data_IF_386207380549
#
_entry.id   IF_386207380549
#
_cell.length_a   1.000
_cell.length_b   1.000
_cell.length_c   1.000
_cell.angle_alpha   90.00
_cell.angle_beta   90.00
_cell.angle_gamma   90.00
#
_symmetry.space_group_name_H-M   'P 1'
#
loop_
_entity.id
_entity.type
_entity.pdbx_description
1 polymer ?
#
# COMPACT_ATOMS: atom_id res chain seq x y z
N UNK A 1 11.62 -5.38 37.94
CA UNK A 1 12.60 -6.81 38.39
C UNK A 1 12.22 -7.96 39.09
N UNK A 2 11.95 -6.74 40.20
CA UNK A 2 11.47 -8.25 41.37
C UNK A 2 10.34 -9.47 41.06
N UNK A 3 9.58 -9.32 40.29
CA UNK A 3 8.60 -9.73 39.63
C UNK A 3 9.60 -11.28 38.69
N UNK A 4 10.59 -11.07 37.98
CA UNK A 4 11.08 -11.54 36.80
C UNK A 4 11.97 -12.46 37.64
N UNK A 5 12.84 -11.97 38.54
CA UNK A 5 13.34 -13.17 39.58
C UNK A 5 12.84 -13.87 40.59
N UNK A 6 11.16 -13.56 40.70
CA UNK A 6 10.66 -15.06 41.36
C UNK A 6 9.58 -15.85 40.22
N UNK A 7 9.70 -15.43 39.02
CA UNK A 7 9.13 -16.61 38.35
C UNK A 7 10.65 -17.42 37.96
N UNK A 8 11.57 -17.00 37.71
CA UNK A 8 13.14 -17.88 37.42
C UNK A 8 13.18 -18.84 38.67
N UNK A 9 13.06 -17.92 39.82
CA UNK A 9 13.72 -18.60 41.21
C UNK A 9 12.30 -19.90 41.08
N UNK A 10 11.20 -19.85 40.77
CA UNK A 10 10.50 -20.64 41.08
C UNK A 10 10.17 -22.05 39.94
N UNK A 11 10.72 -21.64 38.53
CA UNK A 11 11.36 -22.24 37.90
C UNK A 11 11.99 -23.68 37.94
N UNK A 12 13.05 -23.02 38.46
CA UNK A 12 14.07 -23.66 39.20
C UNK A 12 13.91 -24.79 40.96
N UNK A 13 13.66 -23.78 41.73
CA UNK A 13 12.23 -24.15 42.87
C UNK A 13 11.69 -25.90 42.24
N UNK A 14 11.05 -26.08 41.40
CA UNK A 14 10.01 -26.91 40.93
C UNK A 14 11.14 -27.96 40.69
N UNK A 15 12.27 -28.24 39.68
CA UNK A 15 13.16 -29.41 39.24
C UNK A 15 13.64 -30.07 40.59
N UNK A 16 13.56 -29.92 41.67
CA UNK A 16 13.68 -30.59 42.84
C UNK A 16 13.12 -31.55 43.35
N UNK A 17 11.66 -31.29 43.17
CA UNK A 17 10.58 -31.92 44.03
C UNK A 17 9.86 -33.01 43.12
N UNK A 18 10.36 -33.54 41.89
CA UNK A 18 9.48 -34.59 41.63
C UNK A 18 10.06 -35.67 40.70
N UNK A 19 9.96 -36.98 40.87
CA UNK A 19 10.66 -38.22 40.02
C UNK A 19 10.01 -38.21 38.79
N UNK A 20 9.77 -37.41 38.24
CA UNK A 20 8.99 -37.14 36.87
C UNK A 20 9.87 -37.58 35.72
N UNK A 21 9.53 -38.63 34.48
CA UNK A 21 9.98 -39.26 33.83
C UNK A 21 9.99 -37.87 32.86
N UNK A 22 9.59 -37.17 32.58
CA UNK A 22 9.53 -35.80 31.53
C UNK A 22 10.45 -34.72 32.09
N UNK A 23 11.91 -35.04 31.83
CA UNK A 23 12.84 -33.68 32.37
C UNK A 23 13.08 -32.84 31.01
N UNK A 24 12.28 -31.26 31.47
CA UNK A 24 12.22 -30.14 30.68
C UNK A 24 13.73 -30.04 29.63
N UNK A 25 13.55 -30.54 28.43
CA UNK A 25 14.69 -30.88 27.33
C UNK A 25 14.69 -29.53 26.53
N UNK A 26 13.79 -27.98 27.25
CA UNK A 26 13.99 -26.91 25.99
C UNK A 26 13.99 -25.79 27.26
N UNK A 27 14.56 -25.22 27.17
CA UNK A 27 14.27 -23.63 27.27
C UNK A 27 13.92 -22.54 26.31
N UNK A 28 12.84 -21.94 26.76
CA UNK A 28 12.07 -21.32 26.01
C UNK A 28 11.90 -19.78 26.19
N UNK A 29 12.34 -18.73 25.54
CA UNK A 29 12.57 -17.44 25.50
C UNK A 29 11.39 -17.00 25.11
N UNK A 30 10.65 -16.25 25.44
CA UNK A 30 9.25 -15.62 24.57
C UNK A 30 9.51 -14.25 24.94
N UNK A 31 9.71 -13.68 23.55
CA UNK A 31 9.84 -11.98 23.19
C UNK A 31 8.81 -11.07 22.33
N UNK A 32 8.76 -10.11 22.98
CA UNK A 32 7.68 -9.36 21.79
C UNK A 32 7.21 -9.22 22.66
N UNK A 33 5.07 -8.00 22.19
CA UNK A 33 4.24 -7.96 22.94
C UNK A 33 3.59 -9.28 23.01
N UNK A 34 2.10 -9.16 23.71
CA UNK A 34 1.42 -10.22 23.77
C UNK A 34 0.69 -10.54 22.44
N UNK A 35 0.31 -9.44 21.50
CA UNK A 35 -0.39 -10.14 20.54
C UNK A 35 0.93 -10.98 19.43
N UNK A 36 1.92 -10.51 19.35
CA UNK A 36 2.49 -11.07 18.38
C UNK A 36 4.02 -11.43 19.26
N UNK A 37 3.78 -12.60 19.74
CA UNK A 37 5.29 -13.43 20.66
C UNK A 37 5.82 -14.17 19.61
N UNK A 38 7.09 -13.83 19.84
CA UNK A 38 8.09 -14.50 19.31
C UNK A 38 8.93 -15.56 19.98
N UNK A 39 9.05 -17.16 19.86
CA UNK A 39 9.57 -17.83 20.88
C UNK A 39 11.07 -18.29 20.52
N UNK A 40 11.97 -18.21 21.25
CA UNK A 40 13.27 -18.75 20.96
C UNK A 40 13.26 -19.91 21.83
N UNK A 41 13.70 -21.40 21.02
CA UNK A 41 13.88 -22.29 22.12
C UNK A 41 15.01 -22.97 22.31
N UNK A 42 15.88 -23.18 23.28
CA UNK A 42 17.22 -23.68 23.95
C UNK A 42 17.09 -25.43 23.41
N UNK A 43 17.82 -26.06 23.45
CA UNK A 43 18.21 -27.05 24.10
C UNK A 43 19.29 -27.00 25.61
N UNK A 44 18.50 -27.60 26.29
CA UNK A 44 18.83 -27.20 27.62
C UNK A 44 20.57 -28.02 27.49
N UNK A 45 20.35 -29.34 26.96
CA UNK A 45 21.84 -29.87 27.01
C UNK A 45 22.88 -28.83 27.23
N UNK A 46 22.61 -28.00 25.93
CA UNK A 46 23.55 -27.17 25.05
C UNK A 46 23.59 -25.54 25.32
N UNK A 47 22.73 -25.45 26.82
CA UNK A 47 23.66 -24.21 27.56
C UNK A 47 23.96 -24.78 28.83
N UNK A 48 25.53 -23.80 28.43
CA UNK A 48 26.64 -24.13 29.75
C UNK A 48 26.25 -22.91 31.04
N UNK A 49 25.31 -21.82 30.77
CA UNK A 49 25.42 -20.62 31.66
C UNK A 49 24.51 -19.86 31.03
N UNK A 50 23.24 -19.19 31.82
CA UNK A 50 22.29 -17.94 31.76
C UNK A 50 22.91 -16.88 32.57
N UNK A 51 23.65 -15.90 31.85
CA UNK A 51 24.04 -14.88 32.44
C UNK A 51 22.89 -13.64 32.39
N UNK A 52 22.58 -12.44 33.52
CA UNK A 52 22.07 -11.37 33.02
C UNK A 52 22.82 -10.13 33.00
N UNK A 53 22.58 -8.86 32.00
CA UNK A 53 24.04 -7.87 31.97
C UNK A 53 23.21 -7.21 31.84
N UNK A 54 23.80 -5.59 32.17
CA UNK A 54 22.99 -4.60 31.81
C UNK A 54 23.69 -4.00 31.36
N UNK A 55 23.12 -3.15 30.31
CA UNK A 55 23.97 -2.22 28.68
C UNK A 55 23.45 -0.92 29.27
N UNK A 56 23.94 -0.30 29.59
CA UNK A 56 23.91 1.82 29.86
C UNK A 56 24.40 2.57 28.71
N UNK A 57 23.29 3.32 28.63
CA UNK A 57 23.26 4.67 27.91
C UNK A 57 22.58 3.93 26.21
N UNK A 58 22.82 4.58 25.13
CA UNK A 58 22.60 4.55 23.88
C UNK A 58 23.56 3.43 22.82
N UNK A 59 22.59 2.83 22.23
CA UNK A 59 23.15 2.18 21.57
C UNK A 59 23.25 2.52 20.07
N UNK A 60 23.71 3.04 19.90
CA UNK A 60 23.64 3.81 18.12
C UNK A 60 24.71 4.20 17.35
N UNK A 61 24.37 3.88 16.03
CA UNK A 61 26.17 5.01 15.13
C UNK A 61 25.03 6.10 14.18
N UNK A 62 25.49 7.02 14.86
CA UNK A 62 25.45 8.46 14.38
C UNK A 62 26.01 8.77 12.93
N UNK A 63 24.98 8.91 12.23
CA UNK A 63 25.76 9.42 10.68
C UNK A 63 25.60 11.37 10.94
N UNK A 64 26.75 11.55 10.26
CA UNK A 64 26.70 12.99 9.29
C UNK A 64 26.79 13.07 8.14
N UNK A 65 25.50 13.57 7.24
CA UNK A 65 25.82 12.84 5.99
C UNK A 65 26.63 14.31 5.66
N UNK A 66 27.81 14.42 4.67
CA UNK A 66 27.90 15.41 3.90
C UNK A 66 27.26 15.95 2.63
N UNK A 67 27.77 14.47 1.50
CA UNK A 67 27.01 14.94 0.29
C UNK A 67 27.57 13.52 -0.58
N UNK A 68 26.45 13.39 -1.36
CA UNK A 68 26.30 13.07 -2.52
C UNK A 68 26.87 13.02 -3.82
N UNK A 69 27.70 12.01 -4.45
CA UNK A 69 29.18 11.99 -5.85
C UNK A 69 28.73 11.10 -6.94
N UNK A 70 28.18 11.59 -7.64
CA UNK A 70 28.15 10.70 -8.92
C UNK A 70 29.67 10.50 -9.28
N UNK A 71 30.42 9.36 -9.61
CA UNK A 71 31.95 9.53 -10.00
C UNK A 71 32.60 9.49 -11.52
N UNK A 72 33.42 10.00 -11.95
CA UNK A 72 33.52 9.72 -13.31
C UNK A 72 33.17 8.41 -13.97
N UNK A 73 33.58 7.21 -13.12
CA UNK A 73 33.52 5.84 -13.55
C UNK A 73 32.08 5.89 -13.68
N UNK A 74 31.02 6.65 -12.98
CA UNK A 74 29.66 6.45 -13.21
C UNK A 74 28.95 5.76 -11.99
N UNK A 75 29.86 5.51 -10.77
CA UNK A 75 29.37 4.99 -9.69
C UNK A 75 28.99 6.18 -9.02
N UNK A 76 27.60 5.35 -7.81
CA UNK A 76 27.72 6.40 -6.87
C UNK A 76 28.00 6.21 -5.80
N UNK A 77 28.34 7.62 -5.09
CA UNK A 77 29.26 7.65 -4.04
C UNK A 77 28.64 8.23 -2.55
N UNK A 78 28.24 8.04 -1.35
CA UNK A 78 28.37 9.45 -0.20
C UNK A 78 29.32 9.40 0.61
N UNK A 79 29.51 10.55 0.46
CA UNK A 79 30.61 11.09 1.92
C UNK A 79 29.78 10.80 3.16
N UNK A 80 30.39 10.38 4.02
CA UNK A 80 29.70 10.92 5.52
C UNK A 80 30.65 10.38 6.80
N UNK A 81 30.14 11.07 7.92
CA UNK A 81 30.69 10.22 9.01
C UNK A 81 30.14 9.12 9.96
N UNK A 82 30.58 8.68 10.74
CA UNK A 82 29.90 7.64 11.44
C UNK A 82 30.79 7.80 13.25
N UNK A 83 29.53 7.62 13.97
CA UNK A 83 30.66 7.98 15.21
C UNK A 83 29.19 7.50 15.63
N UNK A 84 29.83 5.78 16.70
CA UNK A 84 29.08 5.10 17.99
C UNK A 84 29.02 5.43 18.92
N UNK A 85 27.91 4.95 19.62
CA UNK A 85 27.97 6.02 21.25
C UNK A 85 28.97 4.55 22.19
N UNK A 86 28.90 5.39 23.49
CA UNK A 86 30.10 4.26 24.07
C UNK A 86 29.67 3.11 24.02
N UNK A 87 28.16 3.05 24.28
CA UNK A 87 27.41 1.05 24.21
C UNK A 87 27.07 0.62 23.27
N UNK A 88 27.48 1.14 22.22
CA UNK A 88 27.51 0.59 20.42
C UNK A 88 28.79 -0.14 20.19
N UNK A 89 28.88 -1.34 20.37
CA UNK A 89 29.88 -1.97 19.50
C UNK A 89 29.96 -1.88 18.11
N UNK A 90 29.08 -2.25 17.56
CA UNK A 90 29.12 -2.21 15.63
C UNK A 90 27.76 -1.73 15.51
N UNK A 91 27.62 -1.54 14.34
CA UNK A 91 26.65 -1.10 13.76
C UNK A 91 26.35 -1.58 12.15
N UNK A 92 25.32 -2.05 11.43
CA UNK A 92 24.76 -2.10 10.37
C UNK A 92 24.04 -0.89 9.73
N UNK A 93 24.65 -0.68 8.35
CA UNK A 93 24.60 0.40 7.33
C UNK A 93 23.43 0.13 5.84
N UNK A 94 22.76 0.42 5.14
CA UNK A 94 22.26 0.60 3.90
C UNK A 94 21.32 1.97 3.78
N UNK A 95 21.38 1.79 2.19
CA UNK A 95 20.89 3.06 2.04
C UNK A 95 19.32 2.73 1.09
N UNK A 96 18.54 3.17 1.30
CA UNK A 96 16.90 2.71 0.90
C UNK A 96 16.28 3.94 0.31
N UNK A 97 15.15 3.64 -0.53
CA UNK A 97 14.43 4.91 -0.70
C UNK A 97 13.94 5.52 0.34
N UNK A 98 13.50 6.85 0.39
CA UNK A 98 13.26 7.01 1.30
C UNK A 98 12.03 6.96 2.27
N UNK A 99 10.85 7.12 0.93
CA UNK A 99 9.65 6.36 1.26
C UNK A 99 9.43 4.73 2.22
N UNK A 100 10.06 4.18 1.41
CA UNK A 100 10.75 2.71 2.13
C UNK A 100 11.14 2.70 3.35
N UNK A 101 12.03 3.69 3.72
CA UNK A 101 13.00 4.24 4.68
C UNK A 101 11.77 4.02 6.04
N UNK A 102 10.65 5.42 5.48
CA UNK A 102 9.35 5.53 6.59
C UNK A 102 8.60 4.58 6.87
N UNK A 103 8.42 2.94 6.57
CA UNK A 103 7.57 2.12 6.87
C UNK A 103 8.69 0.94 7.84
N UNK A 104 10.01 1.31 7.90
CA UNK A 104 10.58 0.58 9.13
C UNK A 104 10.79 1.28 10.54
N UNK A 105 10.76 0.85 11.53
CA UNK A 105 11.18 1.27 13.06
C UNK A 105 12.24 0.29 13.27
N UNK A 106 12.77 0.43 14.62
CA UNK A 106 14.17 0.23 14.86
C UNK A 106 14.30 -1.49 14.67
N UNK A 107 12.83 -2.33 15.30
CA UNK A 107 12.75 -3.61 15.38
C UNK A 107 12.59 -3.97 13.71
N UNK A 108 11.66 -3.46 13.03
CA UNK A 108 11.52 -4.06 11.78
C UNK A 108 13.20 -3.63 10.75
N UNK A 109 13.83 -2.51 10.84
CA UNK A 109 15.14 -2.53 10.68
C UNK A 109 16.19 -3.06 10.90
N UNK A 110 16.07 -3.85 12.39
CA UNK A 110 17.27 -5.43 12.84
C UNK A 110 16.37 -6.30 11.97
N UNK A 111 15.16 -6.44 11.57
CA UNK A 111 15.04 -7.87 11.04
C UNK A 111 15.54 -7.54 9.44
N UNK A 112 15.38 -6.55 8.54
CA UNK A 112 15.41 -6.25 7.50
C UNK A 112 17.09 -6.50 7.62
N UNK A 113 18.02 -6.16 8.47
CA UNK A 113 19.10 -6.25 8.39
C UNK A 113 19.40 -7.99 8.44
N UNK A 114 18.99 -8.11 9.71
CA UNK A 114 19.40 -9.94 9.56
C UNK A 114 18.95 -11.18 8.38
N UNK A 115 17.50 -10.29 7.66
CA UNK A 115 17.35 -11.02 6.44
C UNK A 115 18.57 -11.07 5.28
N UNK A 116 19.18 -9.46 5.66
CA UNK A 116 20.00 -9.24 4.14
C UNK A 116 21.28 -9.90 4.37
N UNK A 117 21.68 -10.79 5.55
CA UNK A 117 22.88 -10.91 6.57
C UNK A 117 23.51 -9.92 6.22
N UNK A 118 23.62 -8.67 6.30
CA UNK A 118 24.06 -7.26 6.64
C UNK A 118 25.48 -7.04 7.49
N UNK A 119 26.70 -6.99 6.90
CA UNK A 119 27.76 -6.72 7.33
C UNK A 119 28.08 -5.77 8.63
N UNK A 120 28.52 -6.43 9.77
CA UNK A 120 28.73 -5.73 10.77
C UNK A 120 29.91 -5.01 10.71
N UNK A 121 30.05 -3.63 11.00
CA UNK A 121 31.21 -2.32 11.19
C UNK A 121 31.39 -2.01 12.65
N UNK A 122 32.61 -2.15 12.92
CA UNK A 122 32.82 -1.65 14.10
C UNK A 122 33.91 -0.91 14.60
N UNK A 123 34.56 0.02 13.09
CA UNK A 123 35.15 1.42 13.32
C UNK A 123 33.90 2.72 12.99
N UNK A 124 34.69 3.47 13.69
CA UNK A 124 34.10 4.93 13.34
C UNK A 124 34.67 5.90 11.95
N UNK A 125 34.08 5.91 11.32
CA UNK A 125 34.22 7.11 10.26
C UNK A 125 34.22 8.86 10.22
N UNK A 126 35.62 9.14 10.28
CA UNK A 126 35.55 10.33 10.71
C UNK A 126 34.94 11.57 9.22
N UNK A 127 35.57 10.55 7.79
CA UNK A 127 35.44 10.65 6.98
C UNK A 127 35.68 9.68 6.10
N UNK A 128 34.05 9.12 5.94
CA UNK A 128 33.78 7.80 5.20
C UNK A 128 33.81 8.43 3.76
N UNK A 129 33.58 7.19 2.71
CA UNK A 129 33.06 7.08 1.38
C UNK A 129 32.40 5.41 1.26
N UNK A 130 30.75 5.56 1.30
CA UNK A 130 30.13 4.66 1.49
C UNK A 130 30.39 4.36 -0.60
N UNK A 131 30.48 3.59 -1.04
CA UNK A 131 30.17 3.03 -2.24
C UNK A 131 29.51 1.73 -2.86
N UNK A 132 29.93 1.02 -4.08
CA UNK A 132 28.70 -0.37 -4.24
C UNK A 132 27.66 -0.04 -3.95
N UNK A 133 27.17 0.90 -4.18
CA UNK A 133 25.27 1.76 -3.68
C UNK A 133 25.05 1.94 -5.59
N UNK A 134 23.97 1.73 -5.92
CA UNK A 134 22.98 2.15 -7.44
C UNK A 134 21.97 3.08 -7.61
N UNK A 135 22.41 4.22 -7.50
CA UNK A 135 21.03 5.06 -6.84
C UNK A 135 20.64 5.60 -8.22
N UNK A 136 19.07 5.57 -8.44
CA UNK A 136 18.45 6.71 -9.78
C UNK A 136 18.57 7.88 -9.31
N UNK A 137 18.29 8.89 -10.25
CA UNK A 137 18.36 9.96 -10.36
C UNK A 137 17.11 10.61 -9.89
N UNK A 138 17.05 11.46 -8.92
CA UNK A 138 15.83 12.70 -8.94
C UNK A 138 15.23 11.34 -7.94
N UNK A 139 15.59 10.94 -6.89
CA UNK A 139 15.01 10.16 -6.11
C UNK A 139 15.64 10.72 -4.78
N UNK A 140 14.91 10.77 -3.61
CA UNK A 140 14.43 10.33 -2.43
C UNK A 140 15.33 9.44 -1.42
N UNK A 141 16.55 9.20 -0.65
CA UNK A 141 17.23 8.27 -0.27
C UNK A 141 17.06 8.29 1.17
N UNK A 142 17.07 7.46 2.08
CA UNK A 142 17.95 7.93 3.43
C UNK A 142 18.93 6.59 3.18
N UNK A 143 20.11 6.97 3.79
CA UNK A 143 21.09 6.50 4.70
C UNK A 143 20.81 6.04 6.18
N UNK A 144 20.91 4.85 6.65
CA UNK A 144 20.44 3.82 7.46
C UNK A 144 21.22 3.67 8.40
N UNK A 145 21.59 3.57 9.60
CA UNK A 145 22.56 2.93 10.30
C UNK A 145 21.88 2.26 11.80
N UNK A 146 22.09 0.98 12.26
CA UNK A 146 21.45 0.07 13.18
C UNK A 146 22.24 0.11 14.17
N UNK A 147 22.92 0.51 15.32
CA UNK A 147 23.57 0.06 16.12
C UNK A 147 23.31 -1.49 16.48
N UNK A 148 24.57 -2.03 17.66
CA UNK A 148 24.27 -3.62 18.17
C UNK A 148 25.64 -3.18 19.60
N UNK A 149 24.83 -3.45 20.31
CA UNK A 149 25.42 -4.19 21.95
C UNK A 149 26.84 -4.63 21.75
N UNK A 150 27.45 -4.71 22.43
CA UNK A 150 28.17 -6.05 22.75
C UNK A 150 27.69 -7.29 22.74
N UNK A 151 26.88 -7.45 23.15
CA UNK A 151 25.72 -8.74 23.20
C UNK A 151 25.32 -8.89 22.01
N UNK A 152 25.46 -8.70 20.66
CA UNK A 152 24.89 -8.01 19.56
C UNK A 152 22.96 -8.08 19.28
N UNK A 153 22.50 -7.24 20.55
CA UNK A 153 21.49 -6.42 20.61
C UNK A 153 21.19 -5.39 20.16
N UNK A 154 19.95 -5.23 19.12
CA UNK A 154 19.54 -4.10 18.48
C UNK A 154 19.34 -2.94 19.18
N UNK A 155 19.92 -1.83 19.13
CA UNK A 155 19.55 -0.37 19.77
C UNK A 155 18.51 0.19 18.75
N UNK A 156 18.82 1.40 18.59
CA UNK A 156 18.45 3.01 17.54
C UNK A 156 19.07 2.95 16.32
N UNK A 157 18.22 3.21 15.41
CA UNK A 157 18.51 3.79 14.14
C UNK A 157 19.09 5.24 14.36
N UNK A 158 20.26 5.68 13.42
CA UNK A 158 20.83 6.91 12.75
C UNK A 158 20.27 6.90 11.41
N UNK A 159 19.11 8.29 10.83
CA UNK A 159 19.42 8.37 9.61
C UNK A 159 19.56 9.49 9.06
N UNK A 160 20.03 9.91 8.42
CA UNK A 160 20.49 10.83 7.17
C UNK A 160 19.47 10.73 5.69
N UNK A 161 18.47 12.00 5.43
CA UNK A 161 17.79 12.39 4.07
C UNK A 161 18.77 12.68 3.25
N UNK A 162 18.74 12.28 1.80
CA UNK A 162 18.89 12.98 0.33
C UNK A 162 18.91 13.13 -0.81
N UNK A 163 18.80 13.70 -1.79
CA UNK A 163 18.32 13.40 -3.09
C UNK A 163 19.20 13.41 -3.84
N UNK A 164 19.40 12.50 -5.23
CA UNK A 164 20.12 12.10 -6.28
C UNK A 164 19.44 13.43 -6.93
N UNK A 165 20.51 13.97 -7.82
CA UNK A 165 19.97 14.96 -8.44
C UNK A 165 19.51 13.91 -10.25
N UNK A 166 18.58 15.17 -10.75
CA UNK A 166 17.99 14.66 -11.77
C UNK A 166 19.13 13.98 -13.05
N UNK A 167 18.87 12.78 -13.71
CA UNK A 167 20.16 12.43 -14.76
C UNK A 167 19.35 13.32 -16.26
N UNK A 168 20.68 13.67 -16.62
CA UNK A 168 20.77 14.84 -18.01
C UNK A 168 20.30 13.67 -19.12
N UNK A 169 19.41 14.11 -19.62
CA UNK A 169 18.60 13.38 -20.96
C UNK A 169 19.29 13.98 -22.33
N UNK A 170 19.30 13.11 -23.40
CA UNK A 170 19.83 13.02 -24.72
C UNK A 170 18.42 13.85 -25.15
N UNK A 171 19.18 15.48 -25.66
CA UNK A 171 17.90 16.04 -25.43
C UNK A 171 16.82 16.34 -24.91
N UNK A 172 15.45 16.79 -25.34
CA UNK A 172 14.49 16.94 -24.47
C UNK A 172 13.16 16.30 -24.85
N UNK A 173 13.48 14.72 -24.28
CA UNK A 173 12.18 14.14 -24.67
C UNK A 173 11.21 14.86 -24.30
N UNK A 174 10.02 15.11 -24.99
CA UNK A 174 8.52 15.27 -24.55
C UNK A 174 7.47 14.89 -25.56
N UNK A 175 6.34 15.42 -25.19
CA UNK A 175 5.30 14.71 -25.71
C UNK A 175 4.30 15.73 -26.51
N UNK A 176 3.27 15.68 -27.23
CA UNK A 176 1.97 16.86 -26.94
C UNK A 176 1.02 16.02 -27.51
N UNK A 177 -0.21 16.26 -26.68
CA UNK A 177 -1.47 15.31 -27.07
C UNK A 177 -3.07 15.92 -27.23
N UNK A 178 -4.00 15.38 -28.00
CA UNK A 178 -4.32 16.25 -28.77
C UNK A 178 -5.80 15.29 -27.78
N UNK A 179 -6.57 15.85 -27.69
CA UNK A 179 -8.39 14.87 -27.36
C UNK A 179 -9.56 14.71 -28.33
N UNK A 180 -9.26 13.82 -28.85
CA UNK A 180 -9.89 13.65 -29.66
C UNK A 180 -11.94 13.29 -29.48
N UNK A 181 -11.77 12.93 -28.21
CA UNK A 181 -13.08 12.63 -27.83
C UNK A 181 -13.09 12.74 -25.94
N UNK A 182 -14.06 13.72 -25.32
CA UNK A 182 -14.58 13.26 -24.04
C UNK A 182 -16.02 13.00 -24.07
N UNK A 183 -16.18 11.85 -23.33
CA UNK A 183 -17.74 11.62 -22.65
C UNK A 183 -17.49 11.61 -21.55
N UNK A 184 -18.58 11.73 -20.72
CA UNK A 184 -19.22 11.20 -19.30
C UNK A 184 -18.27 10.43 -18.61
N UNK A 185 -18.26 9.64 -19.15
CA UNK A 185 -17.39 7.62 -19.16
C UNK A 185 -15.76 7.63 -19.31
N UNK A 186 -15.71 8.27 -20.75
CA UNK A 186 -14.28 7.74 -20.94
C UNK A 186 -13.76 9.54 -21.51
N UNK A 187 -12.07 9.54 -21.97
CA UNK A 187 -11.59 10.34 -22.79
C UNK A 187 -10.99 9.48 -23.85
N UNK A 188 -10.70 9.89 -24.99
CA UNK A 188 -9.81 9.55 -26.54
C UNK A 188 -8.72 10.75 -26.81
N UNK A 189 -7.30 10.23 -26.79
CA UNK A 189 -6.49 10.62 -26.83
C UNK A 189 -5.07 10.31 -27.32
N UNK A 190 -4.81 11.12 -28.54
CA UNK A 190 -3.95 10.76 -29.35
C UNK A 190 -2.55 11.42 -28.66
N UNK A 191 -1.45 10.68 -28.57
CA UNK A 191 -0.16 11.41 -28.31
C UNK A 191 1.18 10.97 -29.19
N UNK A 192 1.92 12.01 -29.16
CA UNK A 192 2.67 12.09 -30.11
C UNK A 192 3.84 12.81 -30.03
N UNK A 193 4.74 11.84 -29.96
CA UNK A 193 6.38 11.99 -29.42
C UNK A 193 7.29 12.51 -30.53
N UNK A 194 7.92 13.60 -29.42
CA UNK A 194 9.00 14.45 -30.60
C UNK A 194 9.84 13.76 -30.80
N UNK A 195 10.86 14.32 -31.53
CA UNK A 195 12.07 12.82 -31.70
C UNK A 195 12.91 13.27 -30.61
N UNK A 196 13.60 13.63 -29.91
CA UNK A 196 14.31 13.47 -28.49
C UNK A 196 13.26 12.26 -27.83
N UNK A 197 12.48 11.50 -27.95
CA UNK A 197 11.57 10.70 -27.22
C UNK A 197 11.76 9.43 -27.72
N UNK A 198 12.08 8.73 -26.62
CA UNK A 198 12.69 7.45 -27.21
C UNK A 198 11.58 6.42 -26.81
N UNK A 199 10.62 6.86 -25.48
CA UNK A 199 9.78 5.42 -25.13
C UNK A 199 9.03 6.86 -24.10
N UNK A 200 7.59 6.94 -24.29
CA UNK A 200 6.66 7.12 -23.41
C UNK A 200 5.87 6.78 -22.63
N UNK A 201 5.67 7.08 -21.34
CA UNK A 201 4.28 6.08 -20.26
C UNK A 201 3.28 6.76 -19.74
N UNK A 202 2.10 6.15 -20.46
CA UNK A 202 0.78 6.84 -20.06
C UNK A 202 0.18 6.23 -18.55
N UNK A 203 -0.32 7.32 -17.60
CA UNK A 203 -0.99 6.76 -16.70
C UNK A 203 -2.24 7.67 -16.11
N UNK A 204 -3.70 7.64 -16.09
CA UNK A 204 -4.69 8.34 -15.56
C UNK A 204 -4.79 8.02 -14.23
N UNK A 205 -4.95 9.65 -13.63
CA UNK A 205 -5.18 9.57 -12.10
C UNK A 205 -6.26 11.03 -11.83
N UNK A 206 -7.01 10.96 -10.78
CA UNK A 206 -7.94 12.04 -10.05
C UNK A 206 -6.90 13.20 -10.19
N UNK A 207 -7.37 14.39 -10.45
CA UNK A 207 -6.76 15.89 -10.06
C UNK A 207 -5.82 15.73 -9.19
N UNK A 208 -4.49 15.78 -9.26
CA UNK A 208 -3.62 16.09 -8.18
C UNK A 208 -3.16 14.72 -7.46
N UNK A 209 -3.76 13.74 -7.35
CA UNK A 209 -3.35 12.51 -6.82
C UNK A 209 -1.86 11.87 -6.85
N UNK A 210 -1.23 12.06 -7.70
CA UNK A 210 -0.10 11.43 -8.20
C UNK A 210 1.00 11.80 -7.10
N UNK A 211 1.52 12.54 -7.10
CA UNK A 211 2.34 12.52 -4.85
C UNK A 211 1.52 12.09 -3.70
N UNK A 212 0.42 11.82 -3.81
CA UNK A 212 -0.01 11.24 -2.76
C UNK A 212 -0.39 9.54 -3.37
N UNK A 213 -1.05 9.43 -4.82
CA UNK A 213 -0.51 7.80 -4.74
C UNK A 213 1.08 7.48 -4.78
N UNK A 214 2.07 7.82 -4.61
CA UNK A 214 3.27 7.67 -4.52
C UNK A 214 3.58 7.67 -3.64
N UNK A 215 3.05 8.53 -2.50
CA UNK A 215 3.31 8.57 -0.92
C UNK A 215 2.69 7.02 -0.29
N UNK A 216 1.18 7.15 -0.99
CA UNK A 216 0.58 5.42 -0.61
C UNK A 216 1.29 4.42 -0.32
N UNK A 217 1.18 4.15 -1.73
CA UNK A 217 1.54 2.79 -2.60
C UNK A 217 3.04 2.71 -2.96
N UNK A 218 3.94 4.07 -3.41
CA UNK A 218 4.80 3.85 -3.76
C UNK A 218 5.88 2.85 -3.28
N UNK A 219 6.48 2.91 -1.84
CA UNK A 219 6.85 2.07 -0.92
C UNK A 219 6.25 0.68 -0.66
N UNK A 220 5.11 0.10 -0.62
CA UNK A 220 4.34 -1.08 -0.58
C UNK A 220 4.56 -1.56 -2.08
N UNK A 221 4.67 -1.02 -2.70
CA UNK A 221 4.62 -1.45 -4.43
C UNK A 221 6.44 -1.69 -4.95
N UNK A 222 7.37 -0.85 -4.02
CA UNK A 222 9.04 -1.10 -4.61
C UNK A 222 9.02 0.10 -5.30
N UNK A 223 8.24 0.97 -5.40
CA UNK A 223 8.63 1.97 -6.67
C UNK A 223 9.80 3.07 -5.28
N UNK A 224 11.01 3.35 -6.08
CA UNK A 224 11.98 4.28 -5.63
C UNK A 224 11.82 5.40 -5.79
N UNK A 225 10.67 6.10 -6.73
CA UNK A 225 10.39 7.44 -7.21
C UNK A 225 8.85 7.71 -8.51
N UNK A 226 8.53 8.55 -8.33
CA UNK A 226 7.22 8.66 -9.14
C UNK A 226 7.61 8.25 -10.57
N UNK A 227 8.80 8.52 -11.04
CA UNK A 227 8.86 8.34 -12.25
C UNK A 227 8.67 6.46 -12.19
N UNK A 228 9.38 5.63 -11.37
CA UNK A 228 9.33 4.31 -11.45
C UNK A 228 7.49 3.60 -10.97
N UNK A 229 7.18 4.70 -10.34
CA UNK A 229 5.90 4.44 -10.36
C UNK A 229 4.79 4.57 -11.25
N UNK A 230 5.10 5.31 -11.73
CA UNK A 230 4.00 6.15 -13.19
C UNK A 230 4.56 4.74 -14.61
N UNK A 231 5.65 4.47 -15.05
CA UNK A 231 6.28 3.02 -15.38
C UNK A 231 5.95 1.40 -15.00
N UNK A 232 5.41 1.64 -14.05
CA UNK A 232 4.76 0.39 -13.08
C UNK A 232 3.50 0.21 -13.13
N UNK A 233 3.19 1.09 -13.33
CA UNK A 233 1.69 1.67 -13.55
C UNK A 233 1.29 1.60 -14.92
N UNK A 234 1.86 2.16 -15.93
CA UNK A 234 1.66 2.09 -17.49
C UNK A 234 2.16 0.73 -17.39
N UNK A 235 0.82 -0.03 -18.24
CA UNK A 235 1.19 -1.42 -18.96
C UNK A 235 2.36 -1.72 -20.01
N UNK A 236 2.52 -0.51 -20.57
CA UNK A 236 3.76 -0.64 -20.98
C UNK A 236 3.64 0.50 -21.84
N UNK A 237 5.18 1.02 -22.51
CA UNK A 237 5.85 2.10 -23.19
C UNK A 237 5.54 2.13 -24.33
N UNK A 238 5.40 3.39 -24.96
CA UNK A 238 5.12 3.91 -26.26
C UNK A 238 6.26 4.13 -27.17
N UNK A 239 6.76 4.08 -28.41
CA UNK A 239 7.58 4.85 -29.01
C UNK A 239 6.98 5.88 -30.26
N UNK A 240 5.92 5.68 -30.66
CA UNK A 240 5.28 6.12 -32.00
C UNK A 240 3.96 6.97 -31.77
N UNK A 241 3.64 7.80 -32.37
CA UNK A 241 2.22 8.22 -32.11
C UNK A 241 1.48 7.07 -31.22
N UNK A 242 0.53 7.36 -30.72
CA UNK A 242 -0.23 6.30 -29.54
C UNK A 242 -1.52 6.81 -29.56
N UNK A 243 -3.19 6.23 -29.93
CA UNK A 243 -4.17 6.77 -29.67
C UNK A 243 -4.90 5.65 -28.58
N UNK A 244 -4.92 6.51 -27.14
CA UNK A 244 -5.78 5.59 -26.56
C UNK A 244 -6.86 5.64 -25.67
N UNK A 245 -7.65 5.03 -25.59
CA UNK A 245 -9.42 5.67 -24.97
C UNK A 245 -8.60 4.98 -23.00
N UNK A 246 -8.81 5.91 -22.14
CA UNK A 246 -9.48 5.61 -20.94
C UNK A 246 -11.12 5.55 -20.62
N UNK A 247 -11.03 4.46 -19.88
CA UNK A 247 -12.93 4.26 -19.49
C UNK A 247 -12.87 3.81 -18.46
N UNK A 248 -14.17 3.70 -18.14
CA UNK A 248 -14.65 3.62 -16.97
C UNK A 248 -14.54 4.07 -15.50
N UNK A 249 -14.83 6.18 -16.31
CA UNK A 249 -14.01 6.99 -15.43
C UNK A 249 -15.51 7.90 -14.96
N UNK A 250 -15.51 8.33 -14.20
CA UNK A 250 -17.05 9.22 -13.19
C UNK A 250 -17.28 10.35 -14.29
N UNK A 251 -18.58 10.57 -14.09
CA UNK A 251 -18.77 12.08 -15.41
C UNK A 251 -18.36 13.47 -14.18
N UNK A 252 -18.56 14.34 -15.21
CA UNK A 252 -18.11 16.09 -14.29
C UNK A 252 -17.19 15.58 -13.18
N UNK A 253 -15.73 14.71 -13.70
CA UNK A 253 -14.86 14.89 -12.63
C UNK A 253 -13.93 14.83 -13.45
N UNK A 254 -12.69 15.36 -12.48
CA UNK A 254 -11.09 15.92 -13.07
C UNK A 254 -10.19 14.95 -12.98
N UNK A 255 -9.12 14.91 -13.88
CA UNK A 255 -8.65 14.12 -14.01
C UNK A 255 -7.55 15.14 -14.76
N UNK A 256 -5.99 14.06 -14.37
CA UNK A 256 -4.82 14.26 -14.57
C UNK A 256 -4.22 13.49 -15.42
N UNK A 257 -3.77 13.49 -16.87
CA UNK A 257 -3.48 12.88 -18.07
C UNK A 257 -1.89 12.72 -17.75
N UNK A 258 -1.18 11.86 -16.94
CA UNK A 258 0.18 11.73 -16.69
C UNK A 258 0.88 11.19 -17.56
N UNK A 259 2.23 11.96 -18.15
CA UNK A 259 2.55 11.10 -19.14
C UNK A 259 4.15 11.03 -18.55
N UNK A 260 5.12 10.27 -18.30
CA UNK A 260 6.53 9.70 -18.61
C UNK A 260 7.29 9.81 -19.87
N UNK A 261 7.78 10.81 -20.24
CA UNK A 261 9.16 10.56 -21.57
C UNK A 261 10.13 10.20 -21.00
N UNK A 262 10.67 9.28 -21.79
CA UNK A 262 12.29 8.89 -21.78
C UNK A 262 12.86 9.17 -23.18
N UNK A 263 14.31 9.68 -22.73
CA UNK A 263 15.01 9.73 -24.12
C UNK A 263 15.60 8.19 -24.79
N UNK A 264 16.01 8.68 -25.53
CA UNK A 264 16.98 7.09 -26.50
C UNK A 264 17.37 6.08 -25.27
N UNK A 265 17.97 6.97 -24.47
CA UNK A 265 18.45 5.74 -23.27
C UNK A 265 17.49 5.48 -22.43
N UNK A 266 16.49 5.57 -22.71
CA UNK A 266 15.68 5.29 -21.14
C UNK A 266 15.73 6.56 -19.71
N UNK A 267 16.51 6.95 -20.27
CA UNK A 267 16.77 8.66 -18.95
C UNK A 267 14.80 9.19 -18.46
N UNK A 268 14.21 9.62 -17.59
CA UNK A 268 13.05 10.03 -17.78
C UNK A 268 13.65 11.39 -17.81
N UNK A 269 13.01 11.64 -18.48
CA UNK A 269 12.48 13.29 -19.15
C UNK A 269 11.50 13.90 -17.93
N UNK A 270 10.89 15.32 -18.16
CA UNK A 270 9.95 16.03 -17.08
C UNK A 270 8.79 15.27 -16.94
N UNK A 271 7.95 15.31 -16.11
CA UNK A 271 6.71 14.60 -15.90
C UNK A 271 5.77 15.78 -16.80
N UNK A 272 5.24 14.87 -17.39
CA UNK A 272 4.01 16.56 -18.30
C UNK A 272 2.54 15.20 -17.32
N UNK A 273 1.83 16.85 -17.07
CA UNK A 273 0.47 16.45 -16.47
C UNK A 273 -0.29 17.07 -17.39
N UNK A 274 -1.60 16.32 -18.09
CA UNK A 274 -2.22 17.40 -18.97
C UNK A 274 -3.69 17.13 -18.28
N UNK A 275 -4.41 18.50 -17.66
CA UNK A 275 -5.84 18.35 -16.85
C UNK A 275 -6.64 17.84 -18.05
N UNK A 276 -7.74 17.09 -17.95
CA UNK A 276 -9.12 16.89 -18.58
C UNK A 276 -10.12 16.43 -17.31
N UNK A 277 -11.11 17.15 -18.04
CA UNK A 277 -12.55 17.04 -17.28
C UNK A 277 -13.28 16.31 -18.06
N UNK A 278 -14.19 14.91 -17.82
CA UNK A 278 -14.99 14.49 -18.25
C UNK A 278 -16.38 15.53 -18.44
N UNK A 279 -17.17 14.83 -19.67
CA UNK A 279 -18.19 15.46 -19.78
C UNK A 279 -19.57 15.39 -18.54
N UNK A 280 -20.47 16.29 -19.06
CA UNK A 280 -21.99 15.45 -18.28
C UNK A 280 -22.41 14.22 -18.65
N UNK A 281 -22.71 13.60 -17.94
CA UNK A 281 -23.76 12.62 -17.97
C UNK A 281 -25.30 12.28 -17.05
N UNK A 282 -26.09 12.03 -17.21
CA UNK A 282 -27.79 12.77 -16.47
C UNK A 282 -28.17 13.64 -17.43
N UNK A 283 -29.64 13.70 -17.11
CA UNK A 283 -30.09 15.20 -17.11
C UNK A 283 -30.11 16.04 -15.83
N UNK A 284 -30.79 17.12 -16.01
CA UNK A 284 -30.98 18.38 -14.89
C UNK A 284 -31.91 18.08 -13.96
N UNK A 285 -32.36 17.21 -14.27
CA UNK A 285 -34.22 16.83 -13.54
C UNK A 285 -34.12 15.29 -12.55
N UNK A 286 -34.97 14.79 -11.78
CA UNK A 286 -34.81 13.92 -10.15
C UNK A 286 -34.39 12.89 -11.05
N UNK A 287 -33.03 12.47 -10.28
CA UNK A 287 -32.49 11.11 -10.62
C UNK A 287 -33.19 10.08 -9.81
N UNK A 288 -34.22 9.47 -10.65
CA UNK A 288 -34.78 7.88 -9.65
C UNK A 288 -34.18 6.89 -9.88
N UNK A 289 -34.40 6.08 -8.74
CA UNK A 289 -33.94 4.46 -9.04
C UNK A 289 -34.96 3.78 -8.99
N UNK A 290 -34.93 2.91 -10.19
CA UNK A 290 -35.49 1.24 -9.49
C UNK A 290 -35.02 -0.19 -9.18
N UNK A 291 -34.75 -1.08 -8.45
CA UNK A 291 -34.43 -1.67 -8.19
C UNK A 291 -35.17 -3.28 -8.17
N UNK A 292 -34.89 -4.22 -8.47
CA UNK A 292 -35.13 -5.51 -9.22
C UNK A 292 -34.54 -6.37 -8.56
N UNK A 293 -34.72 -7.82 -8.52
CA UNK A 293 -33.82 -8.94 -7.84
C UNK A 293 -34.39 -10.12 -8.06
N UNK A 294 -33.30 -11.23 -8.40
CA UNK A 294 -33.97 -12.49 -8.90
C UNK A 294 -33.82 -13.39 -7.69
N UNK A 295 -34.25 -14.99 -7.80
CA UNK A 295 -34.12 -15.70 -6.22
C UNK A 295 -32.59 -15.88 -6.45
N UNK A 296 -32.03 -16.29 -4.86
CA UNK A 296 -31.23 -16.46 -4.31
C UNK A 296 -30.45 -17.64 -5.36
N UNK A 297 -28.91 -17.65 -6.22
CA UNK A 297 -28.13 -18.34 -6.92
C UNK A 297 -27.15 -18.80 -5.27
N UNK A 298 -26.28 -19.35 -6.41
CA UNK A 298 -25.38 -20.63 -5.54
C UNK A 298 -25.57 -21.75 -4.87
N UNK A 299 -24.81 -22.41 -4.18
CA UNK A 299 -25.09 -23.70 -2.87
C UNK A 299 -24.14 -22.92 -1.90
N UNK A 300 -24.14 -24.40 -1.06
CA UNK A 300 -23.73 -24.74 0.64
C UNK A 300 -21.84 -24.69 0.32
N UNK A 301 -21.38 -25.10 -0.84
CA UNK A 301 -20.04 -24.88 -0.89
C UNK A 301 -19.24 -23.94 -1.32
N UNK A 302 -20.01 -23.08 -2.73
CA UNK A 302 -19.68 -22.27 -3.21
C UNK A 302 -19.96 -20.91 -2.40
N UNK A 303 -20.95 -20.83 -1.30
CA UNK A 303 -21.88 -20.00 -1.23
C UNK A 303 -23.08 -19.84 -1.89
N UNK A 304 -23.72 -19.05 -1.06
CA UNK A 304 -24.89 -18.17 -1.64
C UNK A 304 -25.34 -16.20 -2.22
N UNK A 305 -25.55 -15.93 -2.82
CA UNK A 305 -26.06 -14.79 -3.66
C UNK A 305 -26.92 -14.38 -3.83
N UNK A 306 -27.17 -13.58 -4.15
CA UNK A 306 -28.39 -12.63 -4.42
C UNK A 306 -28.38 -11.46 -5.64
N UNK A 307 -28.88 -11.55 -6.48
CA UNK A 307 -28.49 -11.14 -7.83
C UNK A 307 -29.78 -9.67 -7.65
N UNK A 308 -29.35 -8.61 -7.80
CA UNK A 308 -29.88 -7.27 -7.66
C UNK A 308 -29.58 -6.31 -8.39
N UNK A 309 -30.61 -6.01 -9.65
CA UNK A 309 -30.09 -4.59 -10.40
C UNK A 309 -30.57 -3.68 -9.92
N UNK A 310 -29.99 -2.60 -10.29
CA UNK A 310 -30.32 -1.41 -10.42
C UNK A 310 -30.34 -0.53 -11.30
N UNK A 311 -31.41 0.22 -11.76
CA UNK A 311 -31.72 0.43 -13.05
C UNK A 311 -32.20 2.52 -12.95
N UNK A 312 -30.96 2.83 -12.89
CA UNK A 312 -31.60 4.15 -13.03
C UNK A 312 -32.09 4.85 -14.22
N UNK A 313 -33.06 6.17 -13.87
CA UNK A 313 -33.31 6.81 -14.93
C UNK A 313 -32.51 7.59 -15.65
N UNK A 314 -33.19 8.27 -16.74
CA UNK A 314 -32.36 9.23 -17.83
C UNK A 314 -31.33 10.39 -16.99
N UNK A 315 -31.84 10.75 -16.06
CA UNK A 315 -31.66 11.67 -15.26
C UNK A 315 -30.49 11.64 -14.54
N UNK A 316 -30.34 10.42 -14.24
CA UNK A 316 -29.75 10.09 -13.21
C UNK A 316 -27.90 10.00 -13.62
N UNK A 317 -26.80 10.73 -13.08
CA UNK A 317 -25.48 10.90 -13.73
C UNK A 317 -24.77 9.36 -12.62
N UNK A 318 -24.52 9.64 -11.30
CA UNK A 318 -23.82 8.59 -10.31
C UNK A 318 -25.31 8.41 -9.62
N UNK A 319 -25.14 6.50 -9.09
CA UNK A 319 -25.62 6.02 -8.31
C UNK A 319 -24.96 5.41 -6.92
N UNK A 320 -25.33 5.22 -5.90
CA UNK A 320 -25.05 4.45 -5.11
C UNK A 320 -25.40 3.13 -4.37
N UNK A 321 -25.15 2.17 -4.40
CA UNK A 321 -25.84 1.15 -4.08
C UNK A 321 -25.78 -0.01 -2.97
N UNK A 322 -26.67 -0.49 -1.80
CA UNK A 322 -25.89 -1.13 -1.09
C UNK A 322 -27.05 -2.71 -0.93
N UNK A 323 -26.42 -3.70 -0.20
CA UNK A 323 -27.60 -4.50 0.24
C UNK A 323 -27.40 -4.89 2.18
N UNK A 324 -28.02 -4.54 2.53
CA UNK A 324 -28.33 -4.27 4.25
C UNK A 324 -29.39 -5.67 4.79
N UNK A 325 -28.92 -6.28 5.75
CA UNK A 325 -29.67 -6.70 6.51
C UNK A 325 -30.99 -5.97 7.22
N UNK A 326 -32.07 -6.58 6.87
CA UNK A 326 -33.03 -5.82 7.62
C UNK A 326 -33.23 -5.24 8.89
N UNK A 327 -33.10 -6.50 10.10
CA UNK A 327 -32.84 -6.50 11.47
C UNK A 327 -31.74 -5.44 12.02
N UNK A 328 -30.64 -5.42 11.22
CA UNK A 328 -29.11 -4.04 11.49
C UNK A 328 -29.98 -3.12 11.14
N UNK A 329 -30.41 -2.79 9.64
CA UNK A 329 -30.77 -1.73 9.41
C UNK A 329 -32.02 -0.73 10.41
N UNK A 330 -32.95 -1.77 10.75
CA UNK A 330 -34.02 -1.53 11.92
C UNK A 330 -33.92 -0.81 13.15
N UNK A 331 -32.48 -1.65 13.69
CA UNK A 331 -31.76 -1.42 15.02
C UNK A 331 -30.80 0.50 15.13
N UNK A 332 -30.26 0.67 13.58
CA UNK A 332 -28.83 1.27 13.30
C UNK A 332 -29.68 2.66 12.36
N UNK A 333 -30.13 2.11 11.68
CA UNK A 333 -30.80 3.30 10.71
C UNK A 333 -32.60 3.70 10.54
N UNK A 334 -32.50 4.68 10.14
CA UNK A 334 -33.72 5.41 9.09
C UNK A 334 -33.54 5.68 7.66
N UNK A 335 -34.55 5.57 7.19
CA UNK A 335 -34.49 5.84 5.41
C UNK A 335 -33.92 7.13 5.11
N UNK A 336 -33.85 8.32 6.18
CA UNK A 336 -32.99 9.37 5.86
C UNK A 336 -31.67 9.50 6.51
N UNK A 337 -31.33 8.72 7.31
CA UNK A 337 -29.89 8.55 8.09
C UNK A 337 -28.99 7.95 7.47
N UNK A 338 -29.56 6.46 6.76
CA UNK A 338 -28.73 6.25 5.74
C UNK A 338 -28.47 6.85 4.51
N UNK A 339 -29.58 7.11 3.87
CA UNK A 339 -29.55 8.19 2.48
C UNK A 339 -28.32 9.20 2.43
N UNK A 340 -28.49 9.89 3.97
CA UNK A 340 -26.70 10.48 4.46
C UNK A 340 -26.50 10.47 4.17
N UNK A 341 -25.93 9.23 4.85
CA UNK A 341 -24.44 8.46 4.77
C UNK A 341 -24.22 8.66 3.43
N UNK A 342 -24.65 7.66 2.23
CA UNK A 342 -25.00 6.98 1.11
C UNK A 342 -24.44 8.23 0.14
N UNK A 343 -25.02 9.60 0.54
CA UNK A 343 -24.50 10.78 -0.15
C UNK A 343 -22.82 11.17 -0.49
N UNK A 344 -21.87 10.07 -0.02
CA UNK A 344 -20.61 10.41 0.22
C UNK A 344 -20.08 10.01 -1.14
N UNK A 345 -19.65 10.30 -1.93
CA UNK A 345 -18.31 9.71 -3.45
C UNK A 345 -17.40 8.59 -2.50
N UNK A 346 -17.14 8.73 -1.52
CA UNK A 346 -16.31 7.72 -0.80
C UNK A 346 -17.08 6.56 0.17
N UNK A 347 -17.33 5.53 -0.11
CA UNK A 347 -17.97 4.41 0.47
C UNK A 347 -17.91 4.38 2.15
N UNK A 348 -18.65 4.88 2.66
CA UNK A 348 -18.62 5.06 4.13
C UNK A 348 -18.56 3.80 5.14
N UNK A 349 -18.96 2.62 3.95
CA UNK A 349 -18.71 1.21 4.83
C UNK A 349 -17.39 0.63 4.46
N UNK A 350 -16.85 1.02 3.20
CA UNK A 350 -15.80 0.49 2.47
C UNK A 350 -15.36 1.78 1.99
N UNK A 351 -13.71 2.30 2.27
CA UNK A 351 -13.45 3.27 1.57
C UNK A 351 -12.75 2.92 0.41
N UNK A 352 -12.53 1.39 0.51
CA UNK A 352 -11.58 0.68 -0.82
C UNK A 352 -12.81 -0.14 -1.84
N UNK A 353 -13.61 0.42 -1.36
CA UNK A 353 -15.09 -0.20 -2.85
C UNK A 353 -14.86 0.81 -3.69
N UNK A 354 -14.24 0.69 -4.91
CA UNK A 354 -13.99 0.72 -5.95
C UNK A 354 -15.44 1.04 -7.09
N UNK A 355 -16.53 0.63 -6.83
CA UNK A 355 -17.49 0.10 -7.44
C UNK A 355 -18.72 1.26 -6.50
N UNK A 356 -18.33 2.06 -5.59
CA UNK A 356 -19.51 2.62 -5.06
C UNK A 356 -19.83 3.50 -5.82
N UNK A 357 -19.49 4.16 -6.62
CA UNK A 357 -19.63 5.26 -8.01
C UNK A 357 -20.21 4.51 -8.91
N UNK A 358 -21.59 4.04 -9.12
CA UNK A 358 -21.97 3.66 -10.14
C UNK A 358 -22.46 4.25 -11.30
N UNK A 359 -22.64 3.49 -12.26
CA UNK A 359 -23.00 4.07 -13.57
C UNK A 359 -23.80 3.73 -14.47
N UNK A 360 -24.89 3.97 -15.29
CA UNK A 360 -26.10 3.28 -15.58
C UNK A 360 -26.41 2.05 -15.24
N UNK A 361 -26.95 1.15 -15.60
CA UNK A 361 -27.54 -0.39 -15.11
C UNK A 361 -26.49 -1.13 -14.47
N UNK A 362 -27.00 -1.46 -13.39
CA UNK A 362 -25.62 -2.27 -11.93
C UNK A 362 -26.62 -3.80 -11.93
N UNK A 363 -25.96 -4.68 -12.26
CA UNK A 363 -26.24 -6.24 -11.76
C UNK A 363 -25.18 -6.24 -11.17
N UNK A 364 -25.40 -6.41 -9.84
CA UNK A 364 -24.64 -6.82 -8.62
C UNK A 364 -25.06 -8.31 -7.95
N UNK A 365 -23.94 -9.18 -7.31
CA UNK A 365 -24.09 -10.15 -6.62
C UNK A 365 -23.76 -9.81 -5.75
N UNK A 366 -24.75 -10.09 -4.61
CA UNK A 366 -24.39 -10.03 -3.05
C UNK A 366 -24.41 -11.17 -2.57
N UNK A 367 -23.43 -11.50 -1.63
CA UNK A 367 -23.59 -12.55 -0.69
C UNK A 367 -24.70 -12.32 0.30
N UNK A 368 -25.30 -13.36 0.53
CA UNK A 368 -26.59 -13.75 1.35
C UNK A 368 -26.38 -15.05 2.08
N UNK A 369 -27.34 -14.84 3.16
CA UNK A 369 -28.10 -16.21 4.15
C UNK A 369 -29.39 -16.13 3.45
N UNK A 370 -29.81 -17.20 3.17
CA UNK A 370 -30.73 -18.04 2.64
C UNK A 370 -32.08 -17.92 3.81
N UNK A 371 -33.15 -17.70 3.54
CA UNK A 371 -34.13 -17.45 4.90
C UNK A 371 -33.76 -16.20 5.66
N UNK A 372 -32.95 -14.94 5.34
CA UNK A 372 -32.66 -13.55 6.08
C UNK A 372 -33.58 -12.50 4.79
N UNK A 373 -33.96 -11.47 5.53
CA UNK A 373 -34.88 -10.92 4.82
C UNK A 373 -33.67 -9.68 4.57
N UNK A 374 -33.33 -9.02 3.94
CA UNK A 374 -32.72 -7.71 3.39
C UNK A 374 -33.26 -6.49 2.84
N UNK A 375 -32.54 -5.59 3.09
CA UNK A 375 -33.04 -4.29 1.86
C UNK A 375 -32.34 -3.83 1.42
N UNK A 376 -32.34 -3.74 -0.33
CA UNK A 376 -31.85 -3.52 -1.48
C UNK A 376 -31.76 -1.71 -1.53
N UNK A 377 -31.15 -0.94 -1.31
CA UNK A 377 -31.22 0.15 -0.80
C UNK A 377 -30.02 0.99 -2.29
N UNK A 378 -30.88 2.14 -2.59
CA UNK A 378 -29.72 2.66 -3.75
C UNK A 378 -30.30 4.64 -3.35
N UNK A 379 -29.39 5.19 -3.47
CA UNK A 379 -29.49 6.79 -3.80
C UNK A 379 -28.36 7.26 -5.44
N UNK A 380 -29.34 8.28 -5.66
CA UNK A 380 -29.04 8.92 -7.16
C UNK A 380 -28.73 10.39 -7.48
N UNK A 381 -27.76 10.85 -8.02
CA UNK A 381 -27.43 11.94 -7.89
C UNK A 381 -27.55 12.37 -9.86
N UNK A 382 -28.37 13.50 -10.16
CA UNK A 382 -28.10 14.23 -11.50
C UNK A 382 -26.60 14.73 -12.06
N UNK A 383 -26.74 15.10 -13.17
CA UNK A 383 -25.75 16.19 -13.97
C UNK A 383 -25.30 17.08 -13.04
N UNK A 384 -26.24 17.73 -11.86
CA UNK A 384 -25.90 19.00 -10.89
C UNK A 384 -24.95 18.37 -10.11
N UNK A 385 -25.19 17.51 -9.64
CA UNK A 385 -25.14 16.89 -8.27
C UNK A 385 -25.90 16.92 -7.25
N UNK A 386 -27.17 16.90 -7.17
CA UNK A 386 -28.37 16.57 -6.94
C UNK A 386 -29.16 15.36 -6.32
N UNK A 387 -29.05 15.48 -5.26
CA UNK A 387 -29.29 14.22 -5.02
C UNK A 387 -31.11 13.51 -5.31
N UNK A 388 -31.65 12.50 -6.35
CA UNK A 388 -33.14 12.46 -5.75
C UNK A 388 -33.52 11.28 -4.68
N UNK A 389 -34.59 10.86 -4.44
CA UNK A 389 -35.17 10.35 -3.77
C UNK A 389 -34.13 8.87 -3.35
N UNK A 390 -34.49 8.03 -2.07
CA UNK A 390 -34.01 7.23 -1.43
C UNK A 390 -34.98 6.35 -1.99
N UNK A 391 -34.35 5.03 -2.82
CA UNK A 391 -35.14 3.95 -3.16
C UNK A 391 -35.01 3.08 -2.38
N UNK A 392 -35.69 1.59 -1.74
CA UNK A 392 -35.50 0.85 -0.48
C UNK A 392 -36.43 -0.14 -1.22
N UNK A 393 -35.97 -1.37 -1.50
CA UNK A 393 -36.76 -2.88 -1.60
C UNK A 393 -36.71 -3.50 -0.45
N UNK A 394 -37.90 -3.96 0.46
CA UNK A 394 -37.83 -5.47 0.68
C UNK A 394 -37.50 -6.74 0.27
N UNK A 395 -36.39 -7.81 0.48
CA UNK A 395 -36.43 -8.62 0.14
C UNK A 395 -36.31 -9.95 1.06
N UNK A 396 -37.29 -11.00 0.80
CA UNK A 396 -37.27 -12.11 1.95
C UNK A 396 -36.45 -13.14 1.10
N UNK A 397 -35.40 -13.63 1.47
CA UNK A 397 -34.67 -14.73 0.67
C UNK A 397 -35.57 -16.13 1.25
N UNK A 398 -35.58 -17.03 0.31
CA UNK A 398 -36.30 -18.15 0.35
C UNK A 398 -34.97 -18.87 1.01
N UNK A 399 -35.39 -19.69 2.75
CA UNK A 399 -34.87 -20.77 3.50
C UNK A 399 -34.12 -21.83 2.03
N UNK A 400 -32.95 -21.86 2.30
CA UNK A 400 -32.46 -23.50 1.39
C UNK A 400 -31.41 -24.21 2.70
N UNK A 401 -31.06 -25.37 2.49
CA UNK A 401 -30.42 -26.29 3.37
C UNK A 401 -28.64 -25.37 2.99
N UNK A 402 -28.98 -24.76 4.37
CA UNK A 402 -27.67 -23.23 4.49
C UNK A 402 -26.40 -23.94 5.24
N UNK A 403 -25.17 -24.15 4.85
CA UNK A 403 -24.17 -23.94 5.97
C UNK A 403 -24.10 -22.01 6.47
N UNK A 404 -23.17 -22.33 7.54
CA UNK A 404 -22.50 -21.32 7.71
C UNK A 404 -22.72 -20.11 7.50
N UNK A 405 -23.16 -19.08 8.25
CA UNK A 405 -23.54 -17.46 8.21
C UNK A 405 -21.69 -16.98 7.37
N UNK A 406 -22.29 -16.21 5.99
CA UNK A 406 -21.62 -15.56 5.35
C UNK A 406 -21.03 -14.18 6.48
N UNK A 407 -19.40 -13.96 6.39
CA UNK A 407 -19.30 -13.09 7.02
C UNK A 407 -19.48 -11.84 6.53
N UNK A 408 -20.20 -11.11 7.27
CA UNK A 408 -20.84 -9.73 7.35
C UNK A 408 -20.01 -8.58 7.72
N UNK A 409 -19.55 -7.25 7.13
CA UNK A 409 -19.44 -6.48 7.74
C UNK A 409 -19.91 -5.89 9.13
N UNK A 410 -19.20 -5.35 9.74
CA UNK A 410 -19.30 -5.27 11.33
C UNK A 410 -20.68 -4.03 11.35
N UNK A 411 -21.03 -3.43 10.49
CA UNK A 411 -21.95 -2.44 10.32
C UNK A 411 -23.21 -2.98 9.53
N UNK A 412 -23.47 -4.50 9.24
CA UNK A 412 -24.63 -5.20 8.54
C UNK A 412 -24.31 -5.50 7.44
N UNK A 413 -23.70 -4.09 6.57
CA UNK A 413 -23.94 -3.96 5.10
C UNK A 413 -23.15 -5.19 4.59
N UNK A 414 -23.94 -5.91 3.41
CA UNK A 414 -23.46 -7.08 3.02
C UNK A 414 -21.97 -6.74 1.58
N UNK A 415 -21.27 -7.94 1.72
CA UNK A 415 -20.34 -7.28 0.93
C UNK A 415 -20.44 -7.78 -0.82
N UNK A 416 -20.21 -7.37 -1.81
CA UNK A 416 -20.33 -7.31 -3.17
C UNK A 416 -19.11 -8.90 -3.20
N UNK A 417 -19.58 -9.39 -4.45
CA UNK A 417 -18.98 -10.48 -4.90
C UNK A 417 -17.94 -9.99 -5.67
N UNK A 418 -16.67 -9.69 -5.93
CA UNK A 418 -15.54 -9.26 -6.77
C UNK A 418 -15.33 -10.28 -7.90
N UNK A 419 -15.87 -9.33 -8.86
CA UNK A 419 -15.07 -10.13 -10.42
C UNK A 419 -13.91 -9.44 -10.38
N UNK A 420 -12.93 -10.65 -9.86
CA UNK A 420 -11.51 -10.79 -9.76
C UNK A 420 -10.92 -10.02 -10.87
N UNK A 421 -10.43 -8.29 -11.39
CA UNK A 421 -9.63 -7.86 -11.86
C UNK A 421 -7.49 -8.48 -11.34
N UNK A 422 -6.88 -9.90 -11.91
CA UNK A 422 -5.66 -9.71 -11.89
C UNK A 422 -4.88 -8.81 -11.74
N UNK A 423 -4.41 -7.85 -10.65
CA UNK A 423 -3.48 -6.98 -10.25
C UNK A 423 -1.95 -7.85 -10.61
N UNK A 424 -1.03 -7.43 -11.05
CA UNK A 424 0.20 -8.04 -11.76
C UNK A 424 0.86 -7.61 -9.99
N UNK A 425 1.77 -8.10 -9.49
CA UNK A 425 2.51 -7.97 -8.64
C UNK A 425 4.35 -7.52 -9.07
N UNK A 426 4.07 -6.30 -8.20
CA UNK A 426 5.19 -5.75 -8.47
C UNK A 426 6.34 -6.49 -8.22
N UNK A 427 7.95 -6.10 -8.76
CA UNK A 427 8.82 -6.76 -8.69
C UNK A 427 9.73 -5.99 -8.00
N UNK A 428 10.22 -6.10 -6.67
CA UNK A 428 10.63 -5.63 -5.51
C UNK A 428 12.02 -5.07 -6.47
N UNK A 429 12.95 -4.33 -6.00
CA UNK A 429 14.21 -3.57 -6.95
C UNK A 429 15.64 -5.01 -6.39
N UNK A 430 15.98 -5.35 -6.97
CA UNK A 430 17.01 -6.13 -6.40
C UNK A 430 18.42 -5.20 -6.45
N UNK A 431 18.83 -4.99 -5.34
CA UNK A 431 20.42 -4.44 -5.29
C UNK A 431 21.36 -5.42 -5.59
N UNK A 432 21.95 -4.99 -6.85
CA UNK A 432 23.24 -6.00 -7.39
C UNK A 432 24.54 -5.45 -6.49
N UNK A 433 24.88 -5.60 -5.48
CA UNK A 433 26.32 -5.50 -5.14
C UNK A 433 26.74 -5.09 -3.57
N UNK A 434 27.63 -5.40 -3.30
CA UNK A 434 27.43 -5.38 -1.24
C UNK A 434 27.91 -3.85 -1.34
N UNK A 435 27.34 -2.97 -0.35
CA UNK A 435 27.75 -1.84 0.41
C UNK A 435 28.96 -1.90 0.88
N UNK A 436 29.70 -1.06 0.10
CA UNK A 436 31.50 -1.11 0.69
C UNK A 436 31.89 0.70 1.26
N UNK A 437 32.01 0.70 2.74
CA UNK A 437 32.92 1.74 3.32
C UNK A 437 34.03 2.04 3.45
N UNK A 438 34.78 3.03 3.24
CA UNK A 438 36.18 2.81 3.49
C UNK A 438 36.31 4.30 4.14
N UNK A 439 37.60 4.53 4.65
CA UNK A 439 37.99 5.87 5.24
C UNK A 439 38.77 6.41 4.20
N UNK A 440 38.83 7.71 3.81
CA UNK A 440 39.56 8.49 3.47
C UNK A 440 40.47 9.55 3.70
N UNK A 441 41.60 8.75 3.98
CA UNK A 441 43.10 9.76 4.75
C UNK A 441 43.48 10.80 3.99
#
# INVERSE_FOLDING_TARGET
MKKLFTILALALATLTASAQTDVPNRMLIKQGNEQNPTIKAFAINKVQEVNFARVDGEIKATIAFDSYVKRDDGQDMLKLAITRSESCESYCIDVLPANLAKLYDDDTMAKYFEQKNAKKMYEDFTSGELTGIELKGNTNYTVITLGYDQYGVPGETSRADFTTPKEQTVGTPSVTCNFDEITGTSFTVTVTPNADCGEYFLVQLGRGELEKQFEEWGARMGYANIGDMIKGFAWYGHKDVYTQTFGDLLPCTDYDLIILPTDVNGTYGDIITVPVTTAKQGGDGVAEMTITYQEVGGDAENGYYLPVTYTPNDQTSIHHDLLIEKNFFNQNYTDESLATLMKSDTNPFNPYDTYWNAIGVKNEKWNCTPGETYYAVSIAKNANGEYGPFAKVEIVTAPKNAPAKVAKAENGVVNRIATAKKAKPGVAPVFKGGIQLKNVK
#
